data_IF_589576013249
#
_entry.id   IF_589576013249
#
_cell.length_a   1.000
_cell.length_b   1.000
_cell.length_c   1.000
_cell.angle_alpha   90.00
_cell.angle_beta   90.00
_cell.angle_gamma   90.00
#
_symmetry.space_group_name_H-M   'P 1'
#
loop_
_entity.id
_entity.type
_entity.pdbx_description
1 polymer ?
#
# COMPACT_ATOMS: atom_id res chain seq x y z
N UNK A 1 34.53 19.52 -24.91
CA UNK A 1 33.59 20.42 -25.35
C UNK A 1 31.92 19.44 -24.92
N UNK A 2 31.35 20.32 -24.60
CA UNK A 2 30.07 19.69 -23.79
C UNK A 2 29.03 19.98 -24.96
N UNK A 3 27.97 18.89 -25.30
CA UNK A 3 27.03 18.98 -26.35
C UNK A 3 25.73 19.55 -25.10
N UNK A 4 25.40 20.95 -25.27
CA UNK A 4 24.08 20.96 -24.65
C UNK A 4 23.22 21.19 -25.62
N UNK A 5 22.26 19.88 -25.72
CA UNK A 5 21.00 19.65 -26.32
C UNK A 5 20.33 20.21 -25.71
N UNK A 6 19.56 21.59 -25.91
CA UNK A 6 18.21 22.14 -25.37
C UNK A 6 17.28 21.71 -25.62
N UNK A 7 16.67 20.48 -24.95
CA UNK A 7 15.00 20.35 -25.59
C UNK A 7 14.48 20.31 -24.48
N UNK A 8 14.23 21.73 -24.02
CA UNK A 8 13.19 22.27 -22.88
C UNK A 8 12.26 21.95 -22.73
N UNK A 9 11.36 20.04 -23.29
CA UNK A 9 10.19 20.25 -22.69
C UNK A 9 9.81 20.67 -21.13
N UNK A 10 8.83 21.69 -21.07
CA UNK A 10 8.23 22.10 -19.36
C UNK A 10 8.16 20.28 -18.82
N UNK A 11 9.21 20.41 -17.52
CA UNK A 11 9.01 19.76 -16.97
C UNK A 11 7.87 19.44 -16.20
N UNK A 12 7.74 18.16 -15.79
CA UNK A 12 6.10 17.96 -15.39
C UNK A 12 6.53 17.55 -13.94
N UNK A 13 6.01 18.48 -13.13
CA UNK A 13 6.64 18.64 -11.81
C UNK A 13 6.18 17.24 -10.80
N UNK A 14 5.38 15.92 -11.62
CA UNK A 14 5.09 14.87 -11.56
C UNK A 14 5.42 14.04 -11.80
N UNK A 15 6.52 13.60 -10.70
CA UNK A 15 7.23 11.96 -11.28
C UNK A 15 6.79 11.00 -11.97
N UNK A 16 7.25 10.10 -13.10
CA UNK A 16 6.77 9.51 -13.53
C UNK A 16 6.30 8.28 -12.81
N UNK A 17 5.27 7.53 -13.14
CA UNK A 17 4.59 6.78 -11.67
C UNK A 17 5.46 5.26 -11.82
N UNK A 18 6.55 4.51 -12.23
CA UNK A 18 7.42 3.56 -12.22
C UNK A 18 8.35 4.30 -11.24
N UNK A 19 8.77 5.77 -11.34
CA UNK A 19 10.01 5.99 -10.94
C UNK A 19 9.32 6.66 -9.23
N UNK A 20 8.27 6.91 -9.21
CA UNK A 20 7.36 7.16 -7.72
C UNK A 20 6.98 6.14 -7.01
N UNK A 21 7.23 4.92 -7.64
CA UNK A 21 6.91 3.57 -6.71
C UNK A 21 8.52 3.24 -6.36
N UNK A 22 9.49 3.68 -7.16
CA UNK A 22 10.72 3.31 -6.31
C UNK A 22 10.98 4.25 -5.12
N UNK A 23 10.62 5.43 -5.72
CA UNK A 23 10.65 6.14 -3.89
C UNK A 23 10.08 5.49 -2.74
N UNK A 24 8.75 5.32 -3.13
CA UNK A 24 7.93 5.13 -2.18
C UNK A 24 8.41 3.33 -1.34
N UNK A 25 9.03 2.51 -2.41
CA UNK A 25 9.61 1.90 -1.75
C UNK A 25 11.09 1.66 -1.30
N UNK A 26 11.24 2.40 -0.80
CA UNK A 26 12.57 2.74 -0.67
C UNK A 26 13.56 3.11 -1.35
N UNK A 27 13.98 2.80 -2.81
CA UNK A 27 14.88 2.84 -3.78
C UNK A 27 15.51 4.19 -4.22
N UNK A 28 15.94 4.92 -3.61
CA UNK A 28 16.11 6.54 -3.67
C UNK A 28 16.79 6.22 -4.86
N UNK A 29 18.21 5.76 -5.01
CA UNK A 29 18.72 5.86 -5.53
C UNK A 29 19.09 5.31 -7.07
N UNK A 30 18.19 4.54 -7.45
CA UNK A 30 17.75 3.95 -8.50
C UNK A 30 16.74 4.81 -9.11
N UNK A 31 15.71 5.04 -8.55
CA UNK A 31 15.03 6.23 -8.74
C UNK A 31 15.56 7.60 -9.33
N UNK A 32 16.51 7.94 -8.59
CA UNK A 32 17.38 9.22 -9.34
C UNK A 32 17.96 8.84 -10.86
N UNK A 33 18.44 7.58 -10.59
CA UNK A 33 19.49 6.97 -11.65
C UNK A 33 18.47 6.88 -12.75
N UNK A 34 17.50 6.75 -12.94
CA UNK A 34 16.47 5.97 -13.58
C UNK A 34 15.75 7.35 -14.42
N UNK A 35 15.83 7.94 -13.46
CA UNK A 35 14.65 9.14 -13.99
C UNK A 35 15.88 10.28 -14.87
N UNK A 36 16.93 10.50 -14.13
CA UNK A 36 18.57 10.93 -14.54
C UNK A 36 18.21 10.31 -16.33
N UNK A 37 18.19 9.05 -17.03
CA UNK A 37 18.58 8.15 -17.77
C UNK A 37 17.42 8.29 -18.45
N UNK A 38 16.05 8.74 -18.58
CA UNK A 38 14.84 8.17 -18.81
C UNK A 38 14.81 9.56 -19.48
N UNK A 39 14.63 10.73 -18.64
CA UNK A 39 14.88 12.30 -18.73
C UNK A 39 15.72 13.25 -19.20
N UNK A 40 17.00 12.45 -19.63
CA UNK A 40 18.27 13.16 -20.12
C UNK A 40 18.27 14.32 -19.35
N UNK A 41 18.15 14.12 -18.06
CA UNK A 41 18.51 14.94 -16.95
C UNK A 41 19.70 15.06 -16.37
N UNK A 42 20.63 16.28 -15.58
CA UNK A 42 21.53 15.57 -14.22
C UNK A 42 20.94 14.81 -13.43
N UNK A 43 21.94 14.21 -12.78
CA UNK A 43 21.83 13.58 -11.31
C UNK A 43 21.24 14.36 -10.51
N UNK A 44 21.89 15.59 -10.40
CA UNK A 44 21.16 16.43 -9.33
C UNK A 44 19.96 17.26 -9.64
N UNK A 45 19.33 17.28 -10.98
CA UNK A 45 18.51 17.81 -11.15
C UNK A 45 17.21 16.83 -10.76
N UNK A 46 17.45 15.40 -10.94
CA UNK A 46 17.08 14.17 -11.05
C UNK A 46 16.67 14.10 -8.87
N UNK A 47 17.62 14.63 -8.58
CA UNK A 47 17.90 14.42 -7.15
C UNK A 47 16.66 15.12 -6.36
N UNK A 48 16.80 16.82 -6.60
CA UNK A 48 15.75 17.70 -5.94
C UNK A 48 14.47 17.11 -6.38
N UNK A 49 13.90 16.54 -7.57
CA UNK A 49 12.23 16.29 -8.03
C UNK A 49 12.20 14.96 -7.04
N UNK A 50 13.33 13.62 -6.99
CA UNK A 50 12.72 12.73 -6.01
C UNK A 50 12.94 12.92 -4.68
N UNK A 51 13.40 13.69 -3.92
CA UNK A 51 13.51 14.95 -3.08
C UNK A 51 12.46 15.19 -2.59
N UNK A 52 11.62 16.01 -3.61
CA UNK A 52 10.52 17.06 -3.61
C UNK A 52 9.64 16.38 -3.15
N UNK A 53 9.11 14.61 -3.98
CA UNK A 53 8.16 14.01 -4.11
C UNK A 53 7.92 13.00 -2.67
N UNK A 54 9.26 12.75 -2.17
CA UNK A 54 9.61 12.29 -1.00
C UNK A 54 9.00 12.94 0.18
N UNK A 55 8.92 14.41 0.25
CA UNK A 55 8.21 15.05 1.35
C UNK A 55 7.30 14.94 0.96
N UNK A 56 6.27 15.23 -0.11
CA UNK A 56 5.00 15.62 -0.50
C UNK A 56 4.34 13.74 0.00
N UNK A 57 4.76 12.89 -0.32
CA UNK A 57 4.36 11.42 0.21
C UNK A 57 4.33 11.63 1.76
N UNK A 58 5.69 12.17 2.70
CA UNK A 58 5.45 12.24 3.78
C UNK A 58 4.70 13.36 4.41
N UNK A 59 4.12 14.32 3.84
CA UNK A 59 2.96 15.30 3.88
C UNK A 59 2.05 14.68 3.71
N UNK A 60 1.83 13.79 2.81
CA UNK A 60 0.04 13.08 2.52
C UNK A 60 0.07 12.24 3.69
N UNK A 61 1.24 11.39 3.82
CA UNK A 61 1.01 10.27 4.57
C UNK A 61 0.62 11.11 6.35
N UNK A 62 1.44 12.29 6.82
CA UNK A 62 1.03 12.43 8.08
C UNK A 62 -0.32 12.82 8.08
N UNK A 63 -0.46 13.92 6.68
CA UNK A 63 -2.25 14.35 6.64
C UNK A 63 -3.41 12.93 6.76
N UNK A 64 -3.36 12.12 6.23
CA UNK A 64 -3.83 10.98 6.56
C UNK A 64 -4.35 10.44 7.86
N UNK A 65 -2.52 10.17 7.89
CA UNK A 65 -3.07 9.73 9.73
C UNK A 65 -3.90 10.70 11.14
N UNK A 66 -3.16 12.05 10.54
CA UNK A 66 -3.87 13.05 11.23
C UNK A 66 -5.53 12.84 11.16
N UNK A 67 -5.69 12.91 9.78
CA UNK A 67 -7.17 12.80 9.80
C UNK A 67 -7.78 11.14 10.12
N UNK A 68 -7.06 9.98 10.50
CA UNK A 68 -7.81 8.92 11.17
C UNK A 68 -8.01 9.47 12.51
N UNK A 69 -6.73 9.97 13.23
CA UNK A 69 -6.39 9.85 14.63
C UNK A 69 -7.98 10.86 14.56
N UNK A 70 -8.18 12.16 14.51
CA UNK A 70 -9.14 13.33 14.19
C UNK A 70 -10.42 12.29 14.20
N UNK A 71 -10.64 11.57 13.76
CA UNK A 71 -11.95 10.44 13.25
C UNK A 71 -12.15 9.69 14.35
N UNK A 72 -11.27 9.44 14.68
CA UNK A 72 -11.10 8.10 15.85
C UNK A 72 -10.91 8.62 17.28
N UNK A 73 -10.95 9.78 17.62
CA UNK A 73 -10.77 10.70 18.93
C UNK A 73 -9.05 10.26 19.65
N UNK A 74 -8.58 9.80 18.67
CA UNK A 74 -6.73 9.87 19.24
C UNK A 74 -5.96 11.11 18.91
N UNK A 75 -5.59 11.76 20.12
CA UNK A 75 -4.72 13.08 20.00
C UNK A 75 -3.77 12.75 19.36
N UNK A 76 -3.50 13.69 18.41
CA UNK A 76 -2.45 14.26 17.90
C UNK A 76 -0.90 14.12 18.15
N UNK A 77 -1.27 14.18 19.33
CA UNK A 77 0.44 14.30 20.08
C UNK A 77 1.00 12.74 20.11
N UNK A 78 -0.08 11.76 19.97
CA UNK A 78 0.43 10.37 19.79
C UNK A 78 0.57 9.51 18.46
N UNK A 79 0.89 11.34 17.19
CA UNK A 79 1.11 10.79 16.21
C UNK A 79 2.47 11.15 15.33
N UNK A 80 2.66 11.60 16.67
CA UNK A 80 4.46 12.02 16.64
C UNK A 80 5.45 11.26 15.64
N UNK A 81 5.87 10.90 14.38
CA UNK A 81 6.64 9.84 13.67
C UNK A 81 8.24 9.82 14.45
N UNK A 82 8.34 10.98 14.78
CA UNK A 82 10.04 11.65 14.76
C UNK A 82 10.68 12.22 16.65
N UNK A 83 9.32 11.57 17.53
CA UNK A 83 9.83 11.68 18.69
C UNK A 83 10.94 10.64 18.96
N UNK A 84 12.14 10.56 18.76
CA UNK A 84 13.22 10.52 19.70
C UNK A 84 12.79 10.56 21.09
N UNK A 85 12.61 9.60 22.20
CA UNK A 85 12.69 9.80 23.26
C UNK A 85 13.76 10.28 23.49
N UNK A 86 13.94 11.66 23.88
CA UNK A 86 14.85 12.46 24.77
C UNK A 86 14.89 11.49 26.04
N UNK A 87 16.27 10.87 26.10
CA UNK A 87 16.93 10.49 27.04
C UNK A 87 17.14 11.63 28.24
N UNK A 88 15.53 11.66 29.13
CA UNK A 88 16.49 12.21 30.25
C UNK A 88 16.46 11.66 31.18
N UNK A 89 17.32 11.15 31.90
CA UNK A 89 17.60 10.70 32.72
C UNK A 89 16.99 10.97 34.20
N UNK A 90 15.83 10.23 34.65
CA UNK A 90 15.81 10.29 35.31
C UNK A 90 14.71 8.94 35.96
N UNK A 91 15.90 7.83 36.67
CA UNK A 91 14.95 6.32 37.35
C UNK A 91 13.71 6.96 37.87
N UNK A 92 12.73 6.32 37.34
CA UNK A 92 11.58 5.43 38.37
C UNK A 92 10.39 4.65 37.76
N UNK A 93 10.77 3.41 37.95
CA UNK A 93 8.75 2.72 37.98
C UNK A 93 8.70 2.22 36.85
N UNK A 94 8.95 0.65 36.63
CA UNK A 94 8.73 -0.23 35.70
C UNK A 94 6.97 -0.32 36.13
N UNK A 95 6.05 0.56 35.32
CA UNK A 95 4.42 0.17 35.49
C UNK A 95 4.18 -0.77 34.56
N UNK A 96 4.40 -1.89 34.79
CA UNK A 96 3.72 -3.42 33.91
C UNK A 96 2.68 -3.11 33.48
N UNK A 97 2.21 -2.59 32.67
CA UNK A 97 0.34 -2.28 31.99
C UNK A 97 0.51 -3.38 31.48
N UNK A 98 0.41 -4.81 32.12
CA UNK A 98 -0.59 -6.15 32.01
C UNK A 98 -1.71 -5.16 30.78
N UNK A 99 -1.81 -4.93 29.57
CA UNK A 99 -2.55 -5.28 28.88
C UNK A 99 -3.80 -6.24 28.96
N UNK A 100 -4.43 -6.34 29.86
CA UNK A 100 -5.94 -7.45 29.69
C UNK A 100 -6.16 -7.62 27.94
N UNK A 101 -5.91 -9.04 27.36
CA UNK A 101 -6.66 -9.35 26.60
C UNK A 101 -7.96 -9.32 26.47
N UNK A 102 -8.31 -8.51 25.34
CA UNK A 102 -10.02 -9.31 24.80
C UNK A 102 -10.31 -8.00 23.60
N UNK A 103 -10.78 -8.34 22.48
CA UNK A 103 -11.10 -7.39 21.32
C UNK A 103 -10.18 -7.31 20.08
N UNK A 104 -9.48 -8.31 19.76
CA UNK A 104 -8.86 -8.44 18.53
C UNK A 104 -9.81 -8.41 17.58
N UNK A 105 -11.03 -8.93 17.80
CA UNK A 105 -11.93 -8.89 16.57
C UNK A 105 -12.22 -7.65 15.91
N UNK A 106 -12.60 -6.68 16.73
CA UNK A 106 -13.52 -5.70 16.47
C UNK A 106 -12.60 -4.36 15.52
N UNK A 107 -11.43 -4.58 15.82
CA UNK A 107 -10.47 -3.36 15.27
C UNK A 107 -10.01 -4.46 13.67
N UNK A 108 -10.36 -5.59 13.55
CA UNK A 108 -10.26 -6.24 11.94
C UNK A 108 -11.47 -6.43 11.74
N UNK A 109 -12.81 -6.58 12.38
CA UNK A 109 -13.89 -6.24 11.25
C UNK A 109 -14.09 -4.97 11.08
N UNK A 110 -13.73 -4.31 11.63
CA UNK A 110 -13.80 -2.35 11.64
C UNK A 110 -12.97 -2.40 9.98
N UNK A 111 -11.39 -2.88 10.30
CA UNK A 111 -10.62 -2.45 9.00
C UNK A 111 -11.24 -3.39 7.82
N UNK A 112 -11.88 -4.77 7.68
CA UNK A 112 -12.35 -5.44 6.84
C UNK A 112 -13.55 -4.88 6.38
N UNK A 113 -14.62 -4.15 7.01
CA UNK A 113 -15.87 -3.79 6.93
C UNK A 113 -15.53 -2.12 5.63
N UNK A 114 -14.06 -1.51 6.09
CA UNK A 114 -13.96 -0.22 5.49
C UNK A 114 -13.32 -0.93 4.25
N UNK A 115 -12.60 -1.97 4.22
CA UNK A 115 -12.16 -2.07 2.49
C UNK A 115 -13.19 -2.94 1.91
N UNK A 116 -14.08 -3.69 2.43
CA UNK A 116 -15.38 -4.07 1.62
C UNK A 116 -16.16 -2.84 1.07
N UNK A 117 -16.44 -1.54 1.89
CA UNK A 117 -17.10 -0.58 1.36
C UNK A 117 -16.05 0.13 0.50
N UNK A 118 -14.92 0.26 0.54
CA UNK A 118 -13.82 0.87 -0.49
C UNK A 118 -14.11 -0.29 -1.78
N UNK A 119 -14.47 -1.29 -1.69
CA UNK A 119 -14.54 -2.27 -3.08
C UNK A 119 -15.33 -1.92 -3.75
N UNK A 120 -16.74 -1.64 -3.23
CA UNK A 120 -18.17 -1.53 -3.92
C UNK A 120 -18.07 0.00 -4.38
N UNK A 121 -17.35 1.06 -3.80
CA UNK A 121 -17.38 2.38 -4.38
C UNK A 121 -16.29 1.97 -5.98
N UNK A 122 -15.34 1.62 -6.17
CA UNK A 122 -14.83 1.63 -7.19
C UNK A 122 -15.80 0.67 -8.42
N UNK A 123 -17.10 -0.04 -7.67
CA UNK A 123 -17.33 -0.78 -9.05
C UNK A 123 -17.61 -2.50 -9.10
N UNK A 124 -16.48 -3.19 -8.19
CA UNK A 124 -16.17 -4.66 -8.12
C UNK A 124 -17.34 -5.24 -7.83
N UNK A 125 -17.87 -5.59 -8.87
CA UNK A 125 -19.07 -6.42 -9.08
C UNK A 125 -18.28 -7.71 -8.84
N UNK A 126 -18.47 -8.30 -7.57
CA UNK A 126 -18.37 -9.30 -7.28
C UNK A 126 -19.29 -10.43 -7.83
N UNK A 127 -18.13 -11.11 -8.63
CA UNK A 127 -18.74 -12.21 -9.69
C UNK A 127 -19.77 -13.12 -8.55
N UNK A 128 -20.45 -13.50 -9.29
CA UNK A 128 -21.91 -13.96 -8.56
C UNK A 128 -21.53 -15.22 -8.01
N UNK A 129 -20.63 -16.34 -8.83
CA UNK A 129 -20.45 -17.65 -8.54
C UNK A 129 -18.38 -16.74 -8.22
N UNK A 130 -18.24 -17.56 -7.17
CA UNK A 130 -16.46 -17.04 -7.09
C UNK A 130 -15.88 -18.13 -7.54
N UNK A 131 -15.07 -18.16 -7.98
CA UNK A 131 -13.98 -18.95 -8.98
C UNK A 131 -14.49 -20.46 -8.94
N UNK A 132 -13.98 -20.48 -7.36
CA UNK A 132 -14.45 -21.99 -6.45
C UNK A 132 -15.27 -22.58 -6.90
N UNK A 133 -16.32 -21.60 -6.93
CA UNK A 133 -17.84 -22.56 -7.35
C UNK A 133 -17.77 -22.99 -8.43
N UNK A 134 -17.31 -22.49 -9.57
CA UNK A 134 -17.57 -22.60 -11.06
C UNK A 134 -16.85 -24.29 -11.14
N UNK A 135 -15.53 -24.12 -10.40
CA UNK A 135 -14.47 -25.33 -10.40
C UNK A 135 -15.25 -26.40 -9.97
N UNK A 136 -15.71 -26.38 -8.46
CA UNK A 136 -16.50 -27.33 -8.31
C UNK A 136 -17.00 -27.63 -9.04
N UNK A 137 -18.20 -27.22 -9.38
CA UNK A 137 -19.45 -27.91 -10.78
C UNK A 137 -19.01 -28.35 -11.59
N UNK A 138 -17.62 -27.78 -12.25
CA UNK A 138 -16.72 -28.45 -13.47
C UNK A 138 -16.41 -30.28 -12.75
N UNK A 139 -15.58 -30.15 -11.73
CA UNK A 139 -15.35 -31.53 -10.68
C UNK A 139 -16.69 -32.11 -11.03
N UNK A 140 -17.66 -31.73 -10.22
CA UNK A 140 -18.84 -32.32 -10.32
C UNK A 140 -19.69 -33.20 -11.33
N UNK A 141 -19.81 -32.21 -12.36
CA UNK A 141 -20.10 -32.69 -13.75
C UNK A 141 -18.93 -34.25 -14.43
N UNK A 142 -17.82 -34.11 -14.17
CA UNK A 142 -16.82 -35.09 -14.30
C UNK A 142 -16.77 -36.55 -13.91
N UNK A 143 -17.30 -36.08 -12.59
CA UNK A 143 -17.05 -37.43 -11.35
C UNK A 143 -18.74 -37.73 -11.77
N UNK A 144 -19.73 -36.95 -11.87
CA UNK A 144 -21.09 -38.12 -12.56
C UNK A 144 -21.25 -38.08 -13.58
N UNK A 145 -20.41 -37.39 -14.77
CA UNK A 145 -20.13 -38.30 -16.13
C UNK A 145 -19.17 -39.60 -15.72
N UNK A 146 -18.47 -39.36 -15.11
CA UNK A 146 -17.52 -41.20 -15.01
C UNK A 146 -18.50 -41.89 -14.40
N UNK A 147 -18.99 -41.36 -13.48
CA UNK A 147 -19.86 -42.38 -12.70
C UNK A 147 -20.66 -42.97 -13.43
N UNK A 148 -21.60 -42.18 -14.58
CA UNK A 148 -22.53 -42.71 -15.28
C UNK A 148 -22.40 -43.79 -15.89
N UNK A 149 -20.95 -43.37 -16.51
CA UNK A 149 -20.50 -44.44 -17.70
C UNK A 149 -19.95 -45.50 -17.17
N UNK A 150 -19.73 -45.52 -15.66
CA UNK A 150 -19.08 -47.19 -14.91
C UNK A 150 -20.31 -47.36 -14.55
N UNK A 151 -21.41 -47.06 -14.05
CA UNK A 151 -22.48 -47.62 -14.30
C UNK A 151 -23.52 -48.23 -15.21
N UNK A 152 -23.17 -47.67 -16.36
CA UNK A 152 -23.79 -48.07 -17.44
C UNK A 152 -23.15 -49.25 -17.95
N UNK A 153 -21.85 -49.43 -17.70
CA UNK A 153 -20.94 -50.55 -18.45
C UNK A 153 -21.01 -51.94 -17.21
N UNK A 154 -21.07 -51.45 -16.11
CA UNK A 154 -20.95 -52.64 -15.00
C UNK A 154 -22.63 -52.91 -14.34
N UNK A 155 -23.53 -52.38 -14.73
CA UNK A 155 -24.92 -52.65 -14.36
C UNK A 155 -25.41 -53.34 -16.07
#
# INVERSE_FOLDING_TARGET
MFNSDSNSKPVSAKLPKSIGMMVEKGNLVMAIKTLAQDENISMDAAKLRVDAYETEIKNKQHQNLTTIANRQGIPNEALSFDREPEVETTTETLVKHRVKTTKSEQGFKSLQRGVDSKLDDIGYKKPLIPYLAKRLLVIAAIMAGLFWILWRVFG
#
